data_IF_774064153121
#
_entry.id   IF_774064153121
#
_cell.length_a   1.000
_cell.length_b   1.000
_cell.length_c   1.000
_cell.angle_alpha   90.00
_cell.angle_beta   90.00
_cell.angle_gamma   90.00
#
_symmetry.space_group_name_H-M   'P 1'
#
loop_
_entity.id
_entity.type
_entity.pdbx_description
1 polymer ?
#
# COMPACT_ATOMS: atom_id res chain seq x y z
N UNK A 1 -5.52 -11.38 40.17
CA UNK A 1 -5.59 -10.40 39.36
C UNK A 1 -4.23 -10.28 38.51
N UNK A 2 -4.00 -11.14 37.31
CA UNK A 2 -3.26 -10.72 37.07
C UNK A 2 -2.70 -9.90 35.71
N UNK A 3 -2.09 -8.89 36.17
CA UNK A 3 -1.92 -7.56 35.03
C UNK A 3 -0.48 -8.70 34.20
N UNK A 4 -0.58 -8.71 32.96
CA UNK A 4 0.12 -9.05 31.89
C UNK A 4 0.27 -7.63 31.23
N UNK A 5 1.16 -6.90 30.88
CA UNK A 5 1.57 -5.63 30.64
C UNK A 5 2.35 -6.24 29.11
N UNK A 6 1.59 -5.39 28.24
CA UNK A 6 2.06 -5.35 26.66
C UNK A 6 3.16 -4.90 26.74
N UNK A 7 4.31 -5.48 26.14
CA UNK A 7 5.81 -5.30 26.12
C UNK A 7 5.51 -4.78 24.32
N UNK A 8 5.95 -3.30 24.02
CA UNK A 8 5.82 -2.42 22.68
C UNK A 8 7.69 -3.40 22.07
N UNK A 9 7.36 -3.91 21.04
CA UNK A 9 9.42 -3.82 20.84
C UNK A 9 9.45 -3.23 19.78
N UNK A 10 10.44 -1.98 20.27
CA UNK A 10 10.45 -0.92 19.54
C UNK A 10 12.01 -1.39 18.67
N UNK A 11 11.38 -1.06 17.26
CA UNK A 11 12.65 -1.16 15.70
C UNK A 11 13.80 -0.17 16.41
N UNK A 12 14.62 -0.84 16.70
CA UNK A 12 16.13 0.52 16.60
C UNK A 12 16.63 0.41 15.23
N UNK A 13 16.10 1.62 14.66
CA UNK A 13 16.71 2.01 13.80
C UNK A 13 18.66 2.45 14.38
N UNK A 14 19.26 1.96 13.17
CA UNK A 14 21.02 2.27 13.36
C UNK A 14 20.83 3.47 13.45
N UNK A 15 21.73 4.26 14.67
CA UNK A 15 22.12 5.43 14.88
C UNK A 15 23.25 5.71 13.94
N UNK A 16 22.70 6.83 13.01
CA UNK A 16 24.34 7.27 11.91
C UNK A 16 25.13 7.55 12.67
N UNK A 17 26.42 7.21 13.40
CA UNK A 17 27.20 8.16 14.39
C UNK A 17 27.89 9.21 13.09
N UNK A 18 26.96 10.66 13.57
CA UNK A 18 28.24 11.80 12.83
C UNK A 18 29.61 11.60 13.36
N UNK A 19 30.37 12.23 12.20
CA UNK A 19 32.09 12.44 12.65
C UNK A 19 32.64 13.46 13.48
N UNK A 20 33.05 13.15 14.40
CA UNK A 20 33.73 14.19 14.86
C UNK A 20 34.84 14.90 14.28
N UNK A 21 35.04 15.77 13.68
CA UNK A 21 36.02 16.63 13.22
C UNK A 21 36.58 17.51 14.43
N UNK A 22 38.21 17.45 14.56
CA UNK A 22 38.94 17.96 15.85
C UNK A 22 39.40 19.00 15.12
N UNK A 23 39.16 20.26 16.27
CA UNK A 23 39.48 21.83 15.97
C UNK A 23 40.88 21.67 15.92
N UNK A 24 41.42 21.44 14.94
CA UNK A 24 43.21 21.82 14.71
C UNK A 24 43.79 23.61 14.60
N UNK A 25 43.88 24.53 15.52
CA UNK A 25 44.23 25.56 16.15
C UNK A 25 45.47 25.61 15.13
N UNK A 26 45.79 27.04 14.40
CA UNK A 26 47.01 27.39 13.50
C UNK A 26 46.60 28.18 12.96
N UNK A 27 47.43 29.34 12.83
CA UNK A 27 46.98 30.47 11.71
C UNK A 27 48.58 31.10 11.70
N UNK A 28 49.16 31.13 11.09
CA UNK A 28 48.88 32.59 10.49
C UNK A 28 49.54 32.36 9.20
N UNK A 29 48.79 33.59 7.67
CA UNK A 29 49.15 34.69 7.10
C UNK A 29 50.17 34.22 5.59
N UNK A 30 49.88 34.16 4.73
CA UNK A 30 50.12 34.77 3.70
C UNK A 30 49.44 34.56 2.17
N UNK A 31 48.79 36.00 1.76
CA UNK A 31 48.51 35.86 0.63
C UNK A 31 48.61 35.18 -0.97
N UNK A 32 47.65 34.41 -1.21
CA UNK A 32 47.28 34.50 -2.52
C UNK A 32 46.00 34.35 -3.10
N UNK A 33 45.67 35.46 -3.92
CA UNK A 33 44.36 36.02 -4.58
C UNK A 33 43.80 34.42 -5.20
N UNK A 34 45.06 33.80 -5.29
CA UNK A 34 44.35 32.79 -6.37
C UNK A 34 43.95 31.13 -5.95
N UNK A 35 43.70 31.18 -4.47
CA UNK A 35 42.62 29.88 -3.88
C UNK A 35 41.48 30.44 -3.96
N UNK A 36 41.08 32.09 -4.19
CA UNK A 36 39.80 32.12 -4.05
C UNK A 36 38.91 32.08 -5.86
N UNK A 37 39.89 31.33 -6.98
CA UNK A 37 39.00 30.84 -8.16
C UNK A 37 38.83 29.27 -8.45
N UNK A 38 39.47 28.37 -7.13
CA UNK A 38 39.02 27.24 -7.07
C UNK A 38 37.82 26.87 -6.17
N UNK A 39 37.87 27.42 -5.22
CA UNK A 39 36.47 27.49 -4.31
C UNK A 39 35.20 28.23 -4.91
N UNK A 40 35.45 29.26 -5.88
CA UNK A 40 34.29 29.39 -6.43
C UNK A 40 33.59 28.17 -7.41
N UNK A 41 34.47 26.83 -8.45
CA UNK A 41 34.19 26.23 -9.16
C UNK A 41 33.42 25.18 -8.05
N UNK A 42 33.35 24.94 -6.94
CA UNK A 42 32.58 23.74 -6.20
C UNK A 42 31.41 23.96 -5.60
N UNK A 43 31.23 24.91 -5.41
CA UNK A 43 29.91 25.10 -4.84
C UNK A 43 28.78 25.35 -5.73
N UNK A 44 28.73 25.51 -6.89
CA UNK A 44 27.38 25.30 -7.81
C UNK A 44 26.97 23.77 -8.33
N UNK A 45 27.34 22.99 -7.98
CA UNK A 45 27.20 21.46 -8.49
C UNK A 45 26.25 20.76 -7.76
N UNK A 46 25.35 20.98 -5.96
CA UNK A 46 24.16 20.34 -5.92
C UNK A 46 23.08 21.15 -5.62
N UNK A 47 22.71 21.94 -6.60
CA UNK A 47 20.76 21.98 -6.30
C UNK A 47 19.71 20.45 -6.67
N UNK A 48 20.08 19.81 -5.56
CA UNK A 48 19.02 18.80 -5.68
C UNK A 48 17.48 19.26 -5.15
N UNK A 49 16.84 19.01 -6.18
CA UNK A 49 15.49 19.41 -6.04
C UNK A 49 14.77 19.04 -4.28
N UNK A 50 14.64 19.87 -3.71
CA UNK A 50 13.82 19.37 -2.13
C UNK A 50 12.67 19.14 -2.52
N UNK A 51 12.13 20.13 -3.61
CA UNK A 51 10.29 19.94 -3.73
C UNK A 51 10.06 18.36 -3.98
N UNK A 52 11.01 17.68 -4.71
CA UNK A 52 10.35 16.32 -4.97
C UNK A 52 10.59 15.31 -3.33
N UNK A 53 10.90 15.80 -2.63
CA UNK A 53 10.83 14.79 -1.49
C UNK A 53 9.72 15.14 -0.27
N UNK A 54 9.62 16.52 -0.73
CA UNK A 54 8.55 16.83 0.43
C UNK A 54 7.14 16.40 -0.16
N UNK A 55 6.99 16.37 -1.76
CA UNK A 55 6.11 15.54 -2.06
C UNK A 55 5.54 14.21 -1.67
N UNK A 56 6.47 13.34 -1.17
CA UNK A 56 6.32 11.54 -0.77
C UNK A 56 6.32 12.04 0.56
N UNK A 57 6.67 12.90 1.09
CA UNK A 57 6.29 12.39 2.84
C UNK A 57 4.88 12.74 2.90
N UNK A 58 4.41 14.21 2.10
CA UNK A 58 2.60 14.37 2.23
C UNK A 58 1.96 13.38 1.90
N UNK A 59 2.37 12.44 0.29
CA UNK A 59 1.38 10.90 0.26
C UNK A 59 1.84 10.16 1.26
N UNK A 60 2.98 9.80 1.86
CA UNK A 60 2.58 8.83 2.71
C UNK A 60 2.26 9.16 4.19
N UNK A 61 1.93 10.48 4.19
CA UNK A 61 1.43 10.73 5.56
C UNK A 61 -0.10 10.56 5.43
N UNK A 62 -0.58 11.11 4.36
CA UNK A 62 -2.23 10.88 4.20
C UNK A 62 -2.62 9.72 3.32
N UNK A 63 -1.58 8.67 3.49
CA UNK A 63 -1.88 7.36 3.20
C UNK A 63 -1.68 6.41 4.13
N UNK A 64 -1.48 7.00 5.48
CA UNK A 64 -1.53 6.49 6.84
C UNK A 64 -2.91 6.57 7.54
N UNK A 65 -3.11 8.43 7.14
CA UNK A 65 -4.36 8.66 7.87
C UNK A 65 -5.33 7.85 7.16
N UNK A 66 -5.19 7.84 5.96
CA UNK A 66 -6.30 7.21 5.32
C UNK A 66 -6.54 5.64 5.59
N UNK A 67 -5.40 4.94 6.02
CA UNK A 67 -5.65 3.86 6.80
C UNK A 67 -5.96 3.01 8.03
N UNK A 68 -5.83 4.36 8.72
CA UNK A 68 -6.37 4.53 9.90
C UNK A 68 -7.73 4.69 10.23
N UNK A 69 -8.47 5.64 9.60
CA UNK A 69 -9.66 6.32 9.02
C UNK A 69 -10.35 4.81 8.61
N UNK A 70 -9.82 4.01 7.50
CA UNK A 70 -10.42 3.00 6.83
C UNK A 70 -10.71 1.47 8.47
N UNK A 71 -9.48 1.61 9.32
CA UNK A 71 -9.83 0.60 10.39
C UNK A 71 -10.69 1.54 11.21
N UNK A 72 -11.16 2.63 11.74
CA UNK A 72 -11.93 3.05 12.48
C UNK A 72 -13.40 3.27 11.77
N UNK A 73 -13.45 3.01 10.61
CA UNK A 73 -14.85 2.57 9.63
C UNK A 73 -15.26 4.08 9.28
N UNK A 74 -14.55 4.68 9.17
CA UNK A 74 -14.64 6.29 8.73
C UNK A 74 -14.40 6.15 7.07
N UNK A 75 -15.67 6.91 6.64
CA UNK A 75 -14.78 7.62 5.03
C UNK A 75 -13.89 8.04 4.89
N UNK A 76 -13.33 7.86 3.51
CA UNK A 76 -11.87 8.03 3.38
C UNK A 76 -12.22 8.94 1.57
N UNK A 77 -11.47 9.86 1.63
CA UNK A 77 -11.37 10.48 0.41
C UNK A 77 -9.73 9.85 -0.54
N UNK A 78 -10.46 9.40 -1.61
CA UNK A 78 -8.74 8.81 -2.04
C UNK A 78 -8.41 9.72 -2.97
N UNK A 79 -8.97 10.81 -3.45
CA UNK A 79 -8.70 11.70 -5.04
C UNK A 79 -6.89 11.84 -4.99
N UNK A 80 -6.57 12.20 -3.57
CA UNK A 80 -5.28 12.58 -3.75
C UNK A 80 -4.44 11.03 -3.07
N UNK A 81 -4.84 10.20 -2.91
CA UNK A 81 -3.55 9.13 -3.38
C UNK A 81 -3.90 8.15 -4.47
N UNK A 82 -4.72 8.36 -5.67
CA UNK A 82 -4.53 8.01 -6.94
C UNK A 82 -3.63 7.30 -7.36
N UNK A 83 -2.73 8.18 -6.86
CA UNK A 83 -1.34 8.06 -7.93
C UNK A 83 0.15 7.49 -6.91
N UNK A 84 -0.56 7.08 -5.59
CA UNK A 84 0.20 6.79 -4.73
C UNK A 84 0.57 4.98 -4.56
N UNK A 85 1.75 4.67 -4.78
CA UNK A 85 2.20 3.07 -5.07
C UNK A 85 1.16 2.07 -4.72
N UNK A 86 0.97 2.65 -3.12
CA UNK A 86 0.35 1.66 -2.00
C UNK A 86 -1.29 1.79 -2.45
N UNK A 87 -2.14 2.36 -3.37
CA UNK A 87 -3.11 2.62 -3.53
C UNK A 87 -4.53 1.67 -3.44
N UNK A 88 -3.94 0.22 -4.23
CA UNK A 88 -4.53 -0.77 -3.92
C UNK A 88 -4.68 -1.28 -3.23
N UNK A 89 -3.76 -1.34 -1.87
CA UNK A 89 -4.09 -2.05 -0.84
C UNK A 89 -5.58 -1.38 -0.03
N UNK A 90 -5.35 0.70 -0.17
CA UNK A 90 -6.39 0.30 0.46
C UNK A 90 -7.85 0.32 0.19
N UNK A 91 -8.25 0.47 -1.36
CA UNK A 91 -8.87 -0.18 -1.90
C UNK A 91 -9.34 -1.33 -1.99
N UNK A 92 -8.26 -2.65 -2.13
CA UNK A 92 -8.72 -3.65 -1.47
C UNK A 92 -8.82 -3.96 0.23
N UNK A 93 -9.05 -3.30 0.88
CA UNK A 93 -9.07 -3.42 2.06
C UNK A 93 -10.80 -2.74 2.39
N UNK A 94 -10.94 -1.60 1.86
CA UNK A 94 -12.30 -0.79 1.85
C UNK A 94 -13.25 -1.99 1.37
N UNK A 95 -13.14 -2.57 0.05
CA UNK A 95 -13.93 -3.14 -1.03
C UNK A 95 -13.95 -4.69 0.24
N UNK A 96 -13.01 -5.21 0.42
CA UNK A 96 -13.04 -6.78 1.73
C UNK A 96 -13.73 -6.54 2.63
N UNK A 97 -13.92 -5.11 3.29
CA UNK A 97 -14.80 -5.14 4.52
C UNK A 97 -16.28 -4.72 4.39
N UNK A 98 -16.65 -4.28 3.16
CA UNK A 98 -17.85 -3.71 2.07
C UNK A 98 -18.45 -5.59 1.39
N UNK A 99 -17.28 -6.43 1.56
CA UNK A 99 -18.28 -7.61 0.91
C UNK A 99 -19.62 -8.25 1.15
N UNK A 100 -20.26 -8.09 2.59
CA UNK A 100 -21.52 -8.71 3.23
C UNK A 100 -22.34 -7.75 2.46
N UNK A 101 -22.23 -6.26 1.92
CA UNK A 101 -22.94 -5.38 1.10
C UNK A 101 -22.78 -5.71 -0.48
N UNK A 102 -22.42 -6.97 -0.82
CA UNK A 102 -21.90 -7.52 -2.37
C UNK A 102 -21.98 -6.29 -2.87
N UNK A 103 -20.79 -5.42 -2.88
CA UNK A 103 -20.36 -4.66 -3.83
C UNK A 103 -19.76 -5.18 -5.25
N UNK A 104 -20.42 -5.77 -6.00
CA UNK A 104 -20.15 -6.57 -7.49
C UNK A 104 -19.50 -5.77 -8.13
N UNK A 105 -19.95 -4.43 -8.23
CA UNK A 105 -19.60 -3.52 -9.46
C UNK A 105 -18.18 -2.82 -9.00
N UNK A 106 -17.42 -2.78 -7.91
CA UNK A 106 -16.28 -2.75 -7.51
C UNK A 106 -15.45 -3.71 -7.41
N UNK A 107 -16.13 -4.79 -7.03
CA UNK A 107 -15.37 -5.54 -6.71
C UNK A 107 -14.59 -6.33 -8.55
N UNK A 108 -15.16 -5.71 -9.29
CA UNK A 108 -15.00 -6.51 -10.91
C UNK A 108 -14.06 -5.21 -11.38
N UNK A 109 -14.14 -4.32 -11.33
CA UNK A 109 -13.35 -2.77 -11.43
C UNK A 109 -11.97 -3.24 -11.34
N UNK A 110 -12.08 -3.83 -9.43
CA UNK A 110 -10.74 -4.04 -8.86
C UNK A 110 -10.03 -5.21 -9.47
N UNK A 111 -10.63 -6.08 -9.56
CA UNK A 111 -10.08 -7.38 -10.37
C UNK A 111 -9.45 -7.19 -12.11
N UNK A 112 -10.67 -6.12 -12.96
CA UNK A 112 -9.89 -5.61 -14.32
C UNK A 112 -8.98 -4.90 -13.61
N UNK A 113 -8.89 -3.97 -13.10
CA UNK A 113 -7.74 -3.06 -13.19
C UNK A 113 -6.14 -3.80 -12.79
N UNK A 114 -6.17 -4.53 -11.24
CA UNK A 114 -5.39 -5.09 -10.89
C UNK A 114 -4.83 -6.73 -10.98
N UNK A 115 -5.45 -7.02 -12.19
CA UNK A 115 -6.07 -8.45 -12.82
C UNK A 115 -4.48 -9.06 -12.21
N UNK A 116 -3.15 -8.45 -12.80
CA UNK A 116 -2.00 -9.27 -12.41
C UNK A 116 -1.08 -8.70 -11.07
N UNK A 117 -2.38 -8.60 -9.90
CA UNK A 117 -1.58 -8.47 -8.46
C UNK A 117 -2.60 -9.81 -7.50
N UNK A 118 -1.49 -10.04 -6.49
CA UNK A 118 -1.82 -11.09 -5.54
C UNK A 118 -3.25 -10.27 -4.81
N UNK A 119 -3.20 -9.24 -5.02
CA UNK A 119 -4.71 -8.49 -4.63
C UNK A 119 -5.67 -8.90 -5.05
N UNK A 120 -6.01 -9.18 -6.66
CA UNK A 120 -7.17 -9.83 -7.49
C UNK A 120 -7.68 -10.66 -6.93
N UNK A 121 -6.38 -11.80 -6.71
CA UNK A 121 -6.70 -13.32 -6.46
C UNK A 121 -6.84 -13.07 -5.26
N UNK A 122 -6.91 -12.75 -4.14
CA UNK A 122 -7.23 -12.55 -3.06
C UNK A 122 -8.39 -12.16 -2.39
N UNK A 123 -8.83 -11.08 -3.38
CA UNK A 123 -9.98 -10.09 -3.43
C UNK A 123 -10.88 -11.43 -4.20
N UNK A 124 -10.90 -11.50 -5.17
CA UNK A 124 -11.38 -12.87 -5.93
C UNK A 124 -12.00 -13.93 -4.85
N UNK A 125 -11.10 -14.57 -4.01
CA UNK A 125 -11.59 -16.03 -3.16
C UNK A 125 -12.18 -15.19 -2.23
N UNK A 126 -12.13 -14.18 -1.43
CA UNK A 126 -13.32 -13.30 -0.50
C UNK A 126 -14.57 -13.19 -0.89
N UNK A 127 -14.33 -12.86 -2.34
CA UNK A 127 -16.10 -12.07 -2.96
C UNK A 127 -16.76 -13.91 -3.22
N UNK A 128 -16.22 -14.75 -3.99
CA UNK A 128 -16.49 -15.99 -4.31
C UNK A 128 -17.09 -16.87 -2.70
N UNK A 129 -16.35 -16.76 -1.82
CA UNK A 129 -16.87 -17.64 -0.73
C UNK A 129 -17.80 -16.56 0.23
N UNK A 130 -17.93 -15.20 -0.18
CA UNK A 130 -19.19 -14.55 0.26
C UNK A 130 -20.25 -14.98 -0.52
N UNK A 131 -20.32 -14.36 -1.85
CA UNK A 131 -21.35 -15.49 -2.72
C UNK A 131 -21.79 -16.91 -2.74
N UNK A 132 -20.85 -17.54 -2.24
CA UNK A 132 -21.05 -19.10 -1.77
C UNK A 132 -22.27 -19.35 -0.73
N UNK A 133 -21.59 -18.46 0.24
CA UNK A 133 -22.01 -18.56 1.85
C UNK A 133 -23.97 -17.80 1.56
N UNK A 134 -24.11 -16.95 1.06
CA UNK A 134 -24.92 -16.40 0.23
C UNK A 134 -25.93 -17.02 -0.93
N UNK A 135 -25.44 -17.85 -1.37
CA UNK A 135 -26.11 -19.03 -2.25
C UNK A 135 -26.36 -18.39 -3.55
N UNK A 136 -25.70 -17.01 -3.79
CA UNK A 136 -25.59 -16.36 -5.22
C UNK A 136 -25.32 -16.46 -6.22
N UNK A 137 -25.78 -18.18 -6.82
CA UNK A 137 -25.42 -19.14 -7.83
C UNK A 137 -24.99 -18.59 -9.36
N UNK A 138 -25.85 -17.47 -9.52
CA UNK A 138 -25.95 -16.58 -10.85
C UNK A 138 -24.55 -15.68 -10.74
N UNK A 139 -24.43 -14.59 -9.61
CA UNK A 139 -23.85 -14.22 -9.14
C UNK A 139 -22.53 -14.98 -9.10
N UNK A 140 -22.03 -16.03 -8.66
CA UNK A 140 -20.86 -16.77 -8.27
C UNK A 140 -20.22 -17.14 -9.65
N UNK A 141 -21.25 -17.36 -10.71
CA UNK A 141 -20.83 -18.28 -12.19
C UNK A 141 -20.41 -16.79 -12.96
N UNK A 142 -20.60 -15.77 -12.82
CA UNK A 142 -20.78 -14.59 -13.55
C UNK A 142 -18.96 -14.42 -13.13
N UNK A 143 -18.73 -14.67 -11.60
CA UNK A 143 -17.20 -14.19 -11.12
C UNK A 143 -15.95 -15.50 -10.90
N UNK A 144 -16.73 -16.69 -10.99
CA UNK A 144 -15.90 -17.84 -10.86
C UNK A 144 -14.89 -18.31 -11.81
N UNK A 145 -13.47 -18.28 -11.79
CA UNK A 145 -12.64 -18.98 -12.50
C UNK A 145 -12.41 -19.72 -12.70
N UNK A 146 -11.86 -20.81 -13.27
CA UNK A 146 -11.37 -21.92 -12.91
C UNK A 146 -9.96 -22.03 -11.53
N UNK A 147 -10.78 -23.15 -11.20
CA UNK A 147 -9.38 -22.78 -9.68
C UNK A 147 -8.61 -24.28 -9.66
N UNK A 148 -7.70 -24.61 -8.98
CA UNK A 148 -7.06 -25.94 -8.31
C UNK A 148 -7.72 -25.58 -6.84
N UNK A 149 -7.94 -25.01 -5.84
CA UNK A 149 -8.69 -25.29 -4.96
C UNK A 149 -10.12 -25.93 -5.38
N UNK A 150 -10.22 -27.17 -4.47
CA UNK A 150 -11.70 -28.35 -4.55
C UNK A 150 -12.85 -27.61 -4.16
N UNK A 151 -12.56 -26.72 -3.12
CA UNK A 151 -13.69 -25.59 -2.39
C UNK A 151 -13.94 -24.76 -3.50
N UNK A 152 -13.66 -23.58 -3.88
CA UNK A 152 -14.49 -23.16 -5.08
C UNK A 152 -14.66 -24.21 -6.32
N UNK A 153 -13.71 -25.02 -7.14
CA UNK A 153 -14.52 -26.19 -7.82
C UNK A 153 -15.83 -26.38 -7.26
N UNK A 154 -16.12 -27.14 -6.25
CA UNK A 154 -17.10 -27.60 -5.76
C UNK A 154 -18.68 -26.95 -5.75
N UNK A 155 -18.21 -25.60 -4.92
CA UNK A 155 -19.02 -24.15 -5.54
C UNK A 155 -19.57 -24.37 -6.20
N UNK A 156 -18.68 -24.18 -7.58
CA UNK A 156 -18.78 -23.87 -9.31
C UNK A 156 -19.55 -24.61 -9.40
N UNK A 157 -19.29 -26.41 -9.33
CA UNK A 157 -20.36 -27.41 -9.75
C UNK A 157 -21.67 -27.18 -9.01
N UNK A 158 -22.08 -26.84 -7.55
CA UNK A 158 -23.51 -26.54 -7.22
C UNK A 158 -23.57 -25.32 -7.65
N UNK A 159 -22.93 -24.22 -8.13
CA UNK A 159 -24.17 -23.06 -8.99
C UNK A 159 -24.07 -23.87 -9.70
N UNK A 160 -24.24 -24.50 -10.97
CA UNK A 160 -24.29 -24.60 -12.14
C UNK A 160 -25.42 -25.77 -11.92
N UNK A 161 -25.24 -26.82 -11.06
CA UNK A 161 -26.40 -27.87 -10.52
C UNK A 161 -27.93 -26.57 -10.18
N UNK A 162 -27.51 -25.99 -9.43
CA UNK A 162 -28.57 -25.09 -9.19
C UNK A 162 -29.31 -24.23 -9.74
N UNK A 163 -28.74 -23.60 -11.27
CA UNK A 163 -29.02 -22.73 -12.19
C UNK A 163 -29.70 -23.42 -13.20
N UNK A 164 -29.59 -24.80 -13.58
CA UNK A 164 -29.87 -25.58 -14.33
C UNK A 164 -28.81 -26.06 -15.42
N UNK A 165 -27.83 -24.85 -15.65
CA UNK A 165 -26.70 -24.53 -16.33
C UNK A 165 -26.05 -25.78 -16.11
N UNK A 166 -25.90 -27.13 -17.25
CA UNK A 166 -25.20 -28.01 -17.47
C UNK A 166 -23.74 -27.95 -18.76
N UNK A 167 -22.70 -27.89 -18.24
CA UNK A 167 -21.46 -27.49 -19.13
C UNK A 167 -21.40 -28.49 -20.21
#
# INVERSE_FOLDING_TARGET
>A
MFLSGYRPRGARYLQVSAPKTTRSSGSPVLRSWRAWLLAGLLAAGIGGDISATESWQVQREAFRLAEQSLQAGASVDYAALRGYPLYPYLRYRDISRRLPAFPATEVREFLQIYSDTPLADRLRNAWLRQLAGAQRWDDYLRDAVPSRDPTFECWRRQALLKTGQTQ
#
